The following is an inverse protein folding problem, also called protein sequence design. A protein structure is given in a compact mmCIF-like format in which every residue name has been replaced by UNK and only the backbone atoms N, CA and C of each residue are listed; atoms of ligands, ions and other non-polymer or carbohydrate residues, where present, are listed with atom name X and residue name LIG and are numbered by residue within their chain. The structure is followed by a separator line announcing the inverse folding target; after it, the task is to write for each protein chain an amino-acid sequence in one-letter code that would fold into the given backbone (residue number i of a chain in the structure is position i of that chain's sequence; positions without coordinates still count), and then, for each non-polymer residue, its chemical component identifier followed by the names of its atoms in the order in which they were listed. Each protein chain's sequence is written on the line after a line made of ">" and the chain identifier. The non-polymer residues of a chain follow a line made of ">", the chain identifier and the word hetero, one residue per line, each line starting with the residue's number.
data_IF_014939500331
#
_entry.id   IF_014939500331
#
_cell.length_a   1.000
_cell.length_b   1.000
_cell.length_c   1.000
_cell.angle_alpha   90.00
_cell.angle_beta   90.00
_cell.angle_gamma   90.00
#
_symmetry.space_group_name_H-M   'P 1'
#
loop_
_entity.id
_entity.type
_entity.pdbx_description
1 polymer ?
#
# COMPACT_ATOMS: atom_id res chain seq x y z
N UNK A 1 7.59 18.18 37.28
CA UNK A 1 6.89 18.83 36.07
C UNK A 1 7.42 19.75 35.40
N UNK A 2 8.27 19.33 34.41
CA UNK A 2 9.51 19.93 33.45
C UNK A 2 9.15 19.87 32.28
N UNK A 3 8.03 18.56 31.51
CA UNK A 3 8.16 17.69 30.33
C UNK A 3 7.51 18.88 28.91
N UNK A 4 6.82 19.63 29.15
CA UNK A 4 5.52 20.40 28.88
C UNK A 4 6.55 21.71 27.71
N UNK A 5 7.41 21.99 28.49
CA UNK A 5 8.04 23.52 27.69
C UNK A 5 8.81 22.68 26.20
N UNK A 6 9.50 21.51 26.41
CA UNK A 6 10.28 21.25 25.35
C UNK A 6 9.46 20.44 24.29
N UNK A 7 8.42 19.92 24.32
CA UNK A 7 7.61 19.36 23.34
C UNK A 7 6.92 20.96 22.61
N UNK A 8 6.36 21.63 23.22
CA UNK A 8 6.11 22.81 22.94
C UNK A 8 6.50 23.70 21.71
N UNK A 9 8.47 23.88 22.38
CA UNK A 9 9.52 24.44 21.46
C UNK A 9 9.47 23.19 20.01
N UNK A 10 10.04 22.32 20.24
CA UNK A 10 9.74 21.01 19.08
C UNK A 10 8.73 20.87 18.42
N UNK A 11 7.61 21.41 18.66
CA UNK A 11 6.36 21.38 17.45
C UNK A 11 6.28 22.65 16.76
N UNK A 12 6.34 23.80 17.62
CA UNK A 12 6.71 25.02 16.49
C UNK A 12 8.04 24.97 15.40
N UNK A 13 9.10 24.33 15.83
CA UNK A 13 10.23 23.99 14.50
C UNK A 13 9.69 22.82 13.84
N UNK A 14 9.09 22.11 13.78
CA UNK A 14 8.09 21.46 12.93
C UNK A 14 7.20 22.11 11.91
N UNK A 15 6.64 22.37 12.79
CA UNK A 15 5.65 23.76 12.56
C UNK A 15 6.11 24.85 11.26
N UNK A 16 7.31 25.63 11.57
CA UNK A 16 7.79 26.42 10.23
C UNK A 16 8.52 25.67 9.77
N UNK A 17 9.18 24.88 9.98
CA UNK A 17 9.71 23.78 8.51
C UNK A 17 8.60 23.43 7.49
N UNK A 18 7.89 23.09 8.01
CA UNK A 18 6.44 22.34 7.13
C UNK A 18 5.99 23.61 6.46
N UNK A 19 5.68 25.02 7.03
CA UNK A 19 5.83 25.98 6.46
C UNK A 19 6.60 26.29 5.34
N UNK A 20 7.77 26.81 5.39
CA UNK A 20 8.71 26.96 4.63
C UNK A 20 9.06 25.90 3.46
N UNK A 21 8.95 24.90 3.78
CA UNK A 21 8.77 23.87 2.10
C UNK A 21 7.34 23.83 1.28
N UNK A 22 6.47 24.15 2.34
CA UNK A 22 5.00 24.30 1.64
C UNK A 22 4.41 25.46 1.37
N UNK A 23 5.06 26.94 1.26
CA UNK A 23 5.44 28.40 1.11
C UNK A 23 6.27 28.84 -0.09
N UNK A 24 6.97 27.31 -0.60
CA UNK A 24 8.09 27.76 -1.90
C UNK A 24 6.99 26.92 -2.56
N UNK A 25 6.71 27.04 -4.04
CA UNK A 25 5.94 26.03 -4.72
C UNK A 25 7.19 25.06 -5.45
N UNK A 26 8.16 25.46 -6.11
CA UNK A 26 9.35 25.05 -6.77
C UNK A 26 9.72 23.54 -5.33
N UNK A 27 9.67 24.10 -4.03
CA UNK A 27 9.78 22.72 -2.90
C UNK A 27 8.75 22.03 -2.60
N UNK A 28 7.81 22.34 -3.07
CA UNK A 28 6.41 22.16 -2.33
C UNK A 28 6.18 20.73 -3.86
N UNK A 29 6.42 21.34 -4.71
CA UNK A 29 6.54 19.89 -5.69
C UNK A 29 7.89 19.22 -6.31
N UNK A 30 8.94 19.49 -5.52
CA UNK A 30 9.63 18.49 -5.03
C UNK A 30 9.38 17.38 -4.09
N UNK A 31 9.32 17.95 -2.55
CA UNK A 31 8.59 17.42 -1.74
C UNK A 31 7.41 16.40 -2.54
N UNK A 32 6.32 16.81 -2.95
CA UNK A 32 4.93 15.90 -3.36
C UNK A 32 5.47 14.98 -4.35
N UNK A 33 6.49 15.10 -5.37
CA UNK A 33 7.57 14.00 -5.76
C UNK A 33 8.04 13.20 -5.21
N UNK A 34 8.83 13.42 -4.55
CA UNK A 34 9.34 12.36 -3.33
C UNK A 34 8.55 11.78 -2.56
N UNK A 35 7.53 11.84 -2.10
CA UNK A 35 6.25 11.68 -1.18
C UNK A 35 6.05 9.94 -2.16
N UNK A 36 5.02 10.72 -3.26
CA UNK A 36 4.55 10.10 -4.29
C UNK A 36 5.47 8.47 -4.61
N UNK A 37 7.00 8.94 -4.54
CA UNK A 37 7.94 8.18 -5.37
C UNK A 37 8.07 7.17 -3.91
N UNK A 38 8.00 7.55 -2.63
CA UNK A 38 8.14 7.37 -1.48
C UNK A 38 6.83 5.92 -1.26
N UNK A 39 5.64 6.61 -1.81
CA UNK A 39 4.64 5.41 -1.65
C UNK A 39 4.68 4.80 -2.33
N UNK A 40 5.17 4.39 -3.90
CA UNK A 40 5.26 3.80 -4.99
C UNK A 40 6.36 2.92 -4.45
N UNK A 41 7.21 3.52 -3.84
CA UNK A 41 8.36 2.09 -3.49
C UNK A 41 8.20 1.64 -2.35
N UNK A 42 7.18 1.93 -1.24
CA UNK A 42 6.61 1.55 -0.02
C UNK A 42 6.10 0.02 -0.21
N UNK A 43 7.24 -0.84 -0.13
CA UNK A 43 6.81 -2.23 0.02
C UNK A 43 5.46 -2.33 0.56
N UNK A 44 4.23 -2.82 -0.41
CA UNK A 44 2.79 -2.91 0.78
C UNK A 44 3.05 -3.64 1.68
N UNK A 45 2.28 -4.17 2.39
CA UNK A 45 2.35 -5.09 3.84
C UNK A 45 1.48 -6.13 2.94
N UNK A 46 2.28 -7.30 2.39
CA UNK A 46 1.61 -8.56 1.72
C UNK A 46 0.52 -8.77 2.67
N UNK A 47 -0.54 -9.31 2.74
CA UNK A 47 -1.54 -9.27 4.19
C UNK A 47 -1.40 -11.00 4.11
N UNK A 48 -1.54 -11.57 3.32
CA UNK A 48 -1.28 -13.52 3.71
C UNK A 48 -0.71 -13.75 1.85
N UNK A 49 0.44 -14.74 2.59
CA UNK A 49 0.84 -15.63 1.47
C UNK A 49 0.08 -16.70 1.40
N UNK A 50 -0.28 -16.68 0.08
CA UNK A 50 -1.39 -18.25 -0.67
C UNK A 50 -0.80 -19.33 -1.66
N UNK A 51 -0.80 -20.06 -1.30
CA UNK A 51 -0.24 -21.39 -2.42
C UNK A 51 -1.08 -21.34 -3.50
N UNK A 52 -0.59 -21.80 -4.71
CA UNK A 52 -1.22 -22.46 -5.91
C UNK A 52 -2.28 -23.58 -6.25
N UNK A 53 -2.19 -23.99 -4.92
CA UNK A 53 -2.45 -25.17 -4.19
C UNK A 53 -3.98 -25.10 -3.52
N UNK A 54 -4.27 -23.67 -2.58
CA UNK A 54 -5.33 -23.26 -1.85
C UNK A 54 -6.07 -22.77 -2.98
N UNK A 55 -6.14 -22.35 -4.23
CA UNK A 55 -6.72 -21.47 -5.45
C UNK A 55 -7.98 -22.29 -5.64
N UNK A 56 -9.16 -21.96 -5.35
CA UNK A 56 -10.04 -22.42 -6.17
C UNK A 56 -10.26 -22.07 -7.92
N UNK A 57 -10.00 -23.39 -8.87
CA UNK A 57 -10.30 -23.13 -10.21
C UNK A 57 -11.60 -23.06 -10.42
N UNK A 58 -11.77 -22.33 -11.29
CA UNK A 58 -13.14 -22.47 -12.20
C UNK A 58 -12.76 -22.42 -13.60
N UNK A 59 -13.26 -23.46 -14.19
CA UNK A 59 -12.65 -24.11 -15.30
C UNK A 59 -13.68 -23.28 -16.67
N UNK A 60 -15.06 -23.08 -15.73
CA UNK A 60 -15.56 -22.01 -16.95
C UNK A 60 -15.36 -20.36 -17.24
N UNK A 61 -14.86 -20.39 -16.04
CA UNK A 61 -14.43 -18.61 -16.72
C UNK A 61 -12.58 -18.74 -16.64
N UNK A 62 -12.53 -20.06 -16.67
CA UNK A 62 -10.66 -20.04 -16.28
C UNK A 62 -9.77 -18.91 -15.58
N UNK A 63 -10.37 -18.39 -14.23
CA UNK A 63 -10.19 -17.98 -13.10
C UNK A 63 -9.69 -19.00 -11.87
N UNK A 64 -8.70 -18.19 -11.50
CA UNK A 64 -8.52 -18.91 -10.16
C UNK A 64 -9.21 -17.80 -9.02
N UNK A 65 -9.89 -18.78 -7.77
CA UNK A 65 -10.47 -17.88 -6.94
C UNK A 65 -10.10 -17.89 -5.66
N UNK A 66 -9.71 -17.17 -4.70
CA UNK A 66 -9.43 -16.94 -3.01
C UNK A 66 -10.42 -16.12 -2.43
N UNK A 67 -11.04 -16.57 -1.26
CA UNK A 67 -11.64 -15.83 -0.08
C UNK A 67 -10.90 -14.99 0.18
N UNK A 68 -11.42 -13.33 0.45
CA UNK A 68 -11.03 -12.99 1.25
C UNK A 68 -11.56 -12.45 2.99
N UNK A 69 -11.14 -12.37 3.92
CA UNK A 69 -11.44 -11.65 5.64
C UNK A 69 -12.55 -10.93 5.35
N UNK A 70 -12.32 -10.00 4.21
CA UNK A 70 -13.75 -9.00 4.18
C UNK A 70 -14.98 -9.32 3.60
N UNK A 71 -14.86 -10.55 2.70
CA UNK A 71 -16.31 -10.89 2.52
C UNK A 71 -15.67 -10.74 0.89
N UNK A 72 -14.92 -10.11 0.04
CA UNK A 72 -14.58 -10.51 -1.19
C UNK A 72 -13.62 -11.23 -1.34
N UNK A 73 -13.15 -11.50 -2.39
CA UNK A 73 -12.49 -12.24 -3.64
C UNK A 73 -11.18 -12.09 -4.08
N UNK A 74 -10.07 -12.73 -4.48
CA UNK A 74 -9.14 -12.42 -5.45
C UNK A 74 -9.40 -13.17 -6.27
N UNK A 75 -9.28 -12.84 -7.86
CA UNK A 75 -9.60 -13.65 -8.50
C UNK A 75 -8.28 -12.75 -9.80
N UNK A 76 -7.49 -14.43 -10.77
CA UNK A 76 -6.46 -14.38 -11.33
C UNK A 76 -7.08 -15.20 -12.44
N UNK A 77 -6.32 -14.65 -13.70
CA UNK A 77 -6.50 -15.71 -14.97
C UNK A 77 -5.54 -16.68 -14.89
N UNK A 78 -5.13 -17.22 -15.96
CA UNK A 78 -4.23 -18.39 -15.72
C UNK A 78 -3.14 -17.66 -16.43
N UNK A 79 -3.64 -16.94 -17.39
CA UNK A 79 -2.08 -15.83 -17.87
C UNK A 79 -1.33 -15.12 -16.43
N UNK A 80 -2.11 -14.50 -15.85
CA UNK A 80 -1.01 -13.73 -14.35
C UNK A 80 -0.85 -14.62 -13.58
N UNK A 81 -1.02 -15.86 -14.38
CA UNK A 81 0.44 -16.88 -13.30
C UNK A 81 1.62 -17.02 -13.30
N UNK A 82 1.90 -16.46 -14.67
CA UNK A 82 3.41 -16.58 -14.98
C UNK A 82 4.06 -14.72 -14.99
N UNK A 83 3.06 -13.90 -14.83
CA UNK A 83 3.53 -12.52 -14.69
C UNK A 83 3.46 -11.94 -13.57
N UNK A 84 2.57 -12.19 -12.86
CA UNK A 84 2.01 -11.84 -11.67
C UNK A 84 1.67 -12.58 -10.25
N UNK A 85 3.04 -12.01 -9.18
CA UNK A 85 3.02 -13.11 -8.05
C UNK A 85 1.84 -12.43 -6.85
N UNK A 86 1.63 -10.73 -6.82
CA UNK A 86 0.93 -9.94 -6.00
C UNK A 86 -0.70 -9.55 -6.59
N UNK A 87 -2.08 -9.99 -5.79
CA UNK A 87 -3.10 -10.10 -6.11
C UNK A 87 -3.72 -8.91 -4.95
N UNK A 88 -4.50 -8.23 -5.86
CA UNK A 88 -5.40 -7.41 -4.90
C UNK A 88 -7.03 -7.69 -4.76
N UNK A 89 -7.20 -7.72 -3.79
CA UNK A 89 -9.04 -8.06 -3.48
C UNK A 89 -9.82 -7.06 -4.25
N UNK A 90 -11.11 -7.33 -4.50
CA UNK A 90 -11.88 -6.91 -5.55
C UNK A 90 -12.52 -5.47 -4.91
N UNK A 91 -12.58 -6.41 -3.47
CA UNK A 91 -13.75 -5.59 -2.17
C UNK A 91 -13.10 -4.64 -1.11
N UNK A 92 -11.59 -4.41 -1.38
CA UNK A 92 -10.70 -3.65 -0.31
C UNK A 92 -9.30 -3.58 -0.78
N UNK A 93 -8.63 -3.29 -0.20
CA UNK A 93 -6.94 -2.76 -0.24
C UNK A 93 -5.77 -4.15 0.11
N UNK A 94 -6.51 -5.07 0.24
CA UNK A 94 -5.66 -6.21 0.79
C UNK A 94 -4.84 -6.62 -0.82
N UNK A 95 -3.51 -7.16 -0.32
CA UNK A 95 -2.96 -7.98 -1.61
C UNK A 95 -2.31 -9.06 -0.90
N UNK A 96 -2.46 -10.31 -1.27
CA UNK A 96 -2.00 -11.09 -1.31
C UNK A 96 -0.82 -11.54 -2.20
N UNK A 97 0.14 -12.48 -1.78
CA UNK A 97 1.24 -12.94 -2.43
C UNK A 97 1.10 -14.56 -2.67
N UNK A 98 1.40 -15.02 -3.85
CA UNK A 98 0.68 -16.34 -4.81
C UNK A 98 2.07 -16.88 -4.89
N UNK A 99 2.10 -17.81 -3.72
CA UNK A 99 3.50 -18.95 -4.30
C UNK A 99 3.29 -20.33 -4.86
#
# INVERSE_FOLDING_TARGET
>A
MAGQAGEGAQRFIEINQAWKILGNEEAKKAYDLQQREAELTKMWPVDNQVHWEDLSWDPETMVYSFPCRCGGSYAMTESDRKDVSLVNCDSCSLIIEIL
#
